data_IF_756151071845
#
_entry.id   IF_756151071845
#
_cell.length_a   1.000
_cell.length_b   1.000
_cell.length_c   1.000
_cell.angle_alpha   90.00
_cell.angle_beta   90.00
_cell.angle_gamma   90.00
#
_symmetry.space_group_name_H-M   'P 1'
#
loop_
_entity.id
_entity.type
_entity.pdbx_description
1 polymer ?
#
# COMPACT_ATOMS: atom_id res chain seq x y z
N UNK A 1 -8.35 -47.58 55.14
CA UNK A 1 -7.73 -47.20 54.31
C UNK A 1 -7.25 -47.99 53.48
N UNK A 2 -7.85 -48.07 51.59
CA UNK A 2 -7.60 -48.17 50.55
C UNK A 2 -8.00 -46.98 49.44
N UNK A 3 -7.44 -46.02 49.17
CA UNK A 3 -7.34 -44.99 48.44
C UNK A 3 -8.16 -45.63 46.88
N UNK A 4 -8.66 -44.35 46.19
CA UNK A 4 -9.59 -44.59 44.39
C UNK A 4 -8.22 -44.11 43.89
N UNK A 5 -9.29 -44.58 42.45
CA UNK A 5 -9.22 -43.32 41.19
C UNK A 5 -7.90 -44.21 40.47
N UNK A 6 -8.42 -44.75 39.25
CA UNK A 6 -8.22 -44.20 37.64
C UNK A 6 -7.31 -43.48 37.13
N UNK A 7 -6.49 -43.50 35.90
CA UNK A 7 -6.17 -42.99 34.81
C UNK A 7 -5.91 -43.42 33.85
N UNK A 8 -7.24 -42.88 33.02
CA UNK A 8 -6.78 -43.71 31.50
C UNK A 8 -6.03 -42.35 30.59
N UNK A 9 -5.23 -42.62 29.80
CA UNK A 9 -4.23 -41.67 29.45
C UNK A 9 -4.35 -42.17 27.52
N UNK A 10 -5.17 -41.45 26.90
CA UNK A 10 -5.17 -41.71 25.44
C UNK A 10 -4.12 -40.36 24.85
N UNK A 11 -3.54 -40.40 24.46
CA UNK A 11 -2.53 -39.11 23.10
C UNK A 11 -2.12 -39.45 22.14
N UNK A 12 -1.59 -39.77 21.17
CA UNK A 12 -0.93 -38.73 20.29
C UNK A 12 -1.45 -38.99 18.93
N UNK A 13 -1.21 -37.43 18.53
CA UNK A 13 -2.15 -37.20 16.85
C UNK A 13 -1.43 -37.03 16.55
N UNK A 14 -1.25 -37.44 14.57
CA UNK A 14 0.04 -37.10 13.21
C UNK A 14 -0.13 -35.95 13.32
N UNK A 15 1.10 -35.30 12.94
CA UNK A 15 1.65 -34.03 12.83
C UNK A 15 1.82 -33.66 11.66
N UNK A 16 0.93 -33.51 10.76
CA UNK A 16 0.77 -32.38 9.44
C UNK A 16 1.85 -30.95 9.12
N UNK A 17 2.72 -31.24 8.34
CA UNK A 17 3.57 -30.10 8.15
C UNK A 17 3.36 -29.76 6.83
N UNK A 18 1.96 -28.74 7.22
CA UNK A 18 1.56 -28.15 6.15
C UNK A 18 2.67 -26.83 6.13
N UNK A 19 3.94 -27.08 5.16
CA UNK A 19 4.81 -25.74 5.13
C UNK A 19 4.44 -25.00 3.56
N UNK A 20 3.24 -24.08 3.64
CA UNK A 20 2.87 -23.04 2.76
C UNK A 20 3.88 -21.82 3.18
N UNK A 21 4.34 -21.69 1.86
CA UNK A 21 5.90 -20.58 2.27
C UNK A 21 5.42 -18.89 2.33
N UNK A 22 6.25 -18.66 3.41
CA UNK A 22 6.41 -17.56 3.51
C UNK A 22 6.94 -16.47 2.62
N UNK A 23 5.88 -15.62 1.85
CA UNK A 23 6.19 -14.17 1.05
C UNK A 23 7.49 -14.05 1.36
N UNK A 24 8.54 -13.12 0.26
CA UNK A 24 9.79 -12.18 0.50
C UNK A 24 8.89 -11.16 1.54
N UNK A 25 9.90 -10.97 2.15
CA UNK A 25 9.88 -9.59 3.21
C UNK A 25 9.56 -8.40 2.25
N UNK A 26 8.90 -7.62 2.03
CA UNK A 26 8.26 -6.71 1.51
C UNK A 26 8.78 -5.94 2.78
N UNK A 27 9.58 -4.44 2.49
CA UNK A 27 9.70 -3.54 3.37
C UNK A 27 8.24 -2.78 4.24
N UNK A 28 8.64 -1.96 4.56
CA UNK A 28 7.01 -1.66 5.67
C UNK A 28 6.41 -0.85 4.36
N UNK A 29 5.46 -1.01 4.03
CA UNK A 29 4.50 -0.75 2.47
C UNK A 29 3.05 -0.16 3.73
N UNK A 30 3.05 1.28 3.18
CA UNK A 30 1.98 1.83 3.31
C UNK A 30 0.97 2.25 2.00
N UNK A 31 -0.37 2.16 1.84
CA UNK A 31 -1.07 2.67 1.06
C UNK A 31 -1.83 3.99 1.62
N UNK A 32 -2.09 5.04 0.85
CA UNK A 32 -3.18 6.05 0.60
C UNK A 32 -3.84 6.61 -0.29
N UNK A 33 -5.17 6.96 0.50
CA UNK A 33 -6.06 7.53 -0.47
C UNK A 33 -6.59 8.83 -0.68
N UNK A 34 -6.21 9.72 -1.08
CA UNK A 34 -6.11 11.32 -1.17
C UNK A 34 -7.02 11.67 -2.42
N UNK A 35 -7.51 12.60 -2.29
CA UNK A 35 -8.32 13.47 -3.67
C UNK A 35 -7.11 14.61 -3.90
N UNK A 36 -7.21 15.40 -5.01
CA UNK A 36 -6.66 16.39 -5.87
C UNK A 36 -7.30 16.31 -7.12
N UNK A 37 -6.20 17.45 -7.74
CA UNK A 37 -6.21 17.81 -9.08
C UNK A 37 -5.23 17.44 -9.68
N UNK A 38 -5.73 16.83 -11.08
CA UNK A 38 -4.26 16.43 -12.18
C UNK A 38 -3.84 18.40 -12.55
N UNK A 39 -3.01 18.16 -12.66
CA UNK A 39 -2.09 19.55 -12.74
C UNK A 39 -1.00 19.32 -14.26
N UNK A 40 -0.94 17.73 -14.43
CA UNK A 40 -0.47 17.63 -15.77
C UNK A 40 -0.36 15.83 -16.09
N UNK A 41 -0.46 15.72 -17.16
CA UNK A 41 -0.88 14.11 -17.85
C UNK A 41 1.08 13.70 -17.98
N UNK A 42 1.19 12.56 -17.56
CA UNK A 42 2.72 12.08 -18.13
C UNK A 42 2.76 12.25 -19.93
N UNK A 43 3.91 12.80 -20.73
CA UNK A 43 3.99 13.01 -21.37
C UNK A 43 5.08 12.26 -22.57
N UNK A 44 5.19 11.02 -21.20
CA UNK A 44 6.10 9.91 -22.11
C UNK A 44 6.86 8.91 -21.52
N UNK A 45 7.32 7.92 -21.59
CA UNK A 45 7.84 7.11 -20.86
C UNK A 45 9.22 7.98 -19.79
N UNK A 46 8.80 7.57 -18.33
CA UNK A 46 9.68 8.13 -17.61
C UNK A 46 8.88 9.25 -16.69
N UNK A 47 7.65 9.47 -16.86
CA UNK A 47 7.09 11.09 -16.94
C UNK A 47 6.12 10.79 -15.48
N UNK A 48 6.13 11.76 -15.20
CA UNK A 48 4.63 11.21 -13.92
C UNK A 48 3.89 12.28 -14.00
N UNK A 49 2.71 11.51 -13.31
CA UNK A 49 1.04 12.26 -13.16
C UNK A 49 1.68 12.98 -12.26
N UNK A 50 1.11 14.19 -12.24
CA UNK A 50 1.36 15.46 -11.75
C UNK A 50 -0.16 15.75 -10.87
N UNK A 51 0.18 15.55 -9.28
CA UNK A 51 -1.64 15.87 -9.16
C UNK A 51 -1.11 16.75 -7.93
N UNK A 52 -1.60 18.18 -8.09
CA UNK A 52 -1.96 18.69 -6.87
C UNK A 52 -2.91 17.88 -5.61
N UNK A 53 -2.30 17.19 -4.61
CA UNK A 53 -2.79 16.35 -3.89
C UNK A 53 -3.40 17.04 -2.55
N UNK A 54 -4.43 16.66 -1.87
CA UNK A 54 -4.85 17.38 -0.20
C UNK A 54 -3.77 17.18 0.66
N UNK A 55 -3.87 17.23 1.58
CA UNK A 55 -3.60 17.30 2.82
C UNK A 55 -3.68 15.74 3.30
N UNK A 56 -2.23 15.18 3.68
CA UNK A 56 -2.83 13.78 4.35
C UNK A 56 -1.96 13.79 5.46
N UNK A 57 -2.98 13.72 6.33
CA UNK A 57 -2.18 14.45 8.06
C UNK A 57 -1.79 13.08 8.50
N UNK A 58 -2.00 11.72 8.21
CA UNK A 58 -1.43 10.35 8.15
C UNK A 58 -0.16 10.00 7.38
N UNK A 59 0.53 10.65 6.63
CA UNK A 59 1.57 10.35 6.44
C UNK A 59 2.80 9.97 6.91
N UNK A 60 3.23 8.44 6.87
CA UNK A 60 4.78 8.06 7.57
C UNK A 60 5.51 8.19 6.79
N UNK A 61 6.84 8.29 7.59
CA UNK A 61 7.91 8.07 7.06
C UNK A 61 8.62 6.65 6.81
N UNK A 62 9.85 6.54 6.17
CA UNK A 62 10.47 5.58 6.12
C UNK A 62 10.93 4.53 7.82
N UNK A 63 10.87 5.59 8.84
CA UNK A 63 10.99 5.23 10.29
C UNK A 63 9.57 4.57 10.99
N UNK A 64 8.84 5.00 10.25
CA UNK A 64 7.16 4.76 10.86
C UNK A 64 6.79 5.50 11.75
N UNK A 65 7.44 7.21 11.59
CA UNK A 65 6.67 8.26 12.27
C UNK A 65 5.69 8.69 11.54
N UNK A 66 4.45 9.07 11.88
CA UNK A 66 3.87 10.06 11.36
C UNK A 66 4.08 11.43 11.13
N UNK A 67 4.40 12.00 10.31
CA UNK A 67 5.08 13.45 10.32
C UNK A 67 4.33 13.95 9.40
N UNK A 68 3.01 13.29 8.37
CA UNK A 68 1.76 13.94 7.56
C UNK A 68 2.50 14.65 6.33
N UNK A 69 1.47 15.15 5.57
CA UNK A 69 1.73 15.30 4.55
C UNK A 69 0.78 16.46 3.60
N UNK A 70 1.46 18.20 3.88
CA UNK A 70 0.99 18.74 3.57
C UNK A 70 0.49 19.02 1.66
N UNK A 71 -0.76 19.42 1.36
CA UNK A 71 -1.07 19.70 0.26
C UNK A 71 -0.22 20.20 -0.54
N UNK A 72 0.36 19.38 -1.48
CA UNK A 72 0.98 20.05 -2.82
C UNK A 72 0.83 19.54 -3.57
N UNK A 73 1.62 20.08 -4.89
CA UNK A 73 2.09 19.52 -5.68
C UNK A 73 2.89 18.60 -6.44
N UNK A 74 2.70 17.19 -6.59
CA UNK A 74 3.96 16.61 -6.78
C UNK A 74 3.42 15.27 -8.28
N UNK A 75 4.63 14.84 -8.47
CA UNK A 75 4.80 13.42 -9.51
C UNK A 75 4.06 12.45 -8.60
N UNK A 76 3.31 11.59 -9.37
CA UNK A 76 2.89 10.08 -9.30
C UNK A 76 3.27 9.04 -10.40
N UNK A 77 4.69 8.63 -10.26
CA UNK A 77 5.11 6.86 -11.53
C UNK A 77 3.69 6.14 -10.75
N UNK A 78 2.78 6.03 -12.32
CA UNK A 78 1.70 5.43 -12.48
C UNK A 78 1.89 3.95 -12.54
N UNK A 79 1.18 2.90 -12.01
CA UNK A 79 1.39 1.44 -12.73
C UNK A 79 0.78 1.38 -13.65
N UNK A 80 1.65 0.28 -14.00
CA UNK A 80 1.35 -0.22 -15.61
C UNK A 80 -0.06 -0.78 -16.09
N UNK A 81 -1.02 -0.83 -15.01
CA UNK A 81 -2.29 -1.66 -14.84
C UNK A 81 -3.30 -0.17 -14.94
N UNK A 82 -2.70 1.17 -14.55
CA UNK A 82 -3.62 2.11 -14.10
C UNK A 82 -4.00 2.67 -15.91
N UNK A 83 -5.09 2.81 -16.42
CA UNK A 83 -5.47 3.56 -17.12
C UNK A 83 -5.73 5.65 -17.05
N UNK A 84 -5.06 5.85 -17.72
CA UNK A 84 -5.47 7.35 -17.69
C UNK A 84 -5.99 7.90 -19.04
N UNK A 85 -7.07 7.14 -19.85
CA UNK A 85 -7.59 7.59 -20.70
C UNK A 85 -8.88 8.50 -20.50
N UNK A 86 -8.57 9.41 -21.23
CA UNK A 86 -9.87 10.68 -21.54
C UNK A 86 -9.57 11.63 -20.07
N UNK A 87 -8.95 11.26 -19.06
CA UNK A 87 -8.22 12.34 -18.26
C UNK A 87 -7.36 13.45 -18.75
N UNK A 88 -7.54 14.49 -17.61
CA UNK A 88 -7.14 15.64 -18.74
C UNK A 88 -6.93 16.82 -17.14
N UNK A 89 -5.93 17.48 -17.34
CA UNK A 89 -5.16 18.89 -16.40
C UNK A 89 -6.64 19.20 -16.45
N UNK A 90 -6.67 19.85 -14.51
CA UNK A 90 -7.91 20.50 -14.06
C UNK A 90 -8.81 19.43 -13.78
N UNK A 91 -8.81 18.08 -14.00
CA UNK A 91 -9.80 17.01 -13.56
C UNK A 91 -9.45 16.64 -11.87
N UNK A 92 -10.59 16.83 -11.24
CA UNK A 92 -10.54 16.54 -9.73
C UNK A 92 -10.54 14.53 -9.52
N UNK A 93 -9.65 14.18 -8.79
CA UNK A 93 -9.68 12.55 -9.19
C UNK A 93 -9.33 12.40 -7.57
N UNK A 94 -9.73 11.28 -7.23
CA UNK A 94 -8.85 10.26 -6.25
C UNK A 94 -8.33 9.58 -6.26
N UNK A 95 -6.81 9.40 -6.05
CA UNK A 95 -6.05 8.27 -6.40
C UNK A 95 -5.50 7.80 -5.23
N UNK A 96 -5.37 6.00 -5.31
CA UNK A 96 -4.52 5.66 -4.35
C UNK A 96 -3.28 5.40 -5.00
N UNK A 97 -2.39 5.40 -3.93
CA UNK A 97 -0.66 5.29 -4.00
C UNK A 97 -0.56 4.31 -2.72
N UNK A 98 0.95 3.71 -3.07
CA UNK A 98 1.17 3.18 -2.42
C UNK A 98 3.06 3.29 -2.19
N UNK A 99 3.00 3.23 -0.79
CA UNK A 99 4.77 4.04 -0.85
C UNK A 99 5.59 2.80 0.07
N UNK A 100 6.67 2.16 -0.80
CA UNK A 100 7.41 0.86 -0.69
C UNK A 100 8.60 1.23 0.06
N UNK A 101 9.30 1.46 1.10
CA UNK A 101 10.12 1.77 1.63
C UNK A 101 11.01 0.89 1.35
N UNK A 102 12.51 1.60 0.99
CA UNK A 102 13.81 0.89 0.71
C UNK A 102 13.81 0.38 -0.55
N UNK A 103 12.74 0.44 -1.33
CA UNK A 103 12.83 -0.05 -2.79
C UNK A 103 13.17 1.19 -3.87
N UNK A 104 14.02 1.12 -4.77
CA UNK A 104 14.38 1.74 -6.10
C UNK A 104 13.57 2.93 -6.31
N UNK A 105 12.15 2.11 -6.66
CA UNK A 105 10.58 3.32 -7.23
C UNK A 105 9.74 2.72 -5.75
N UNK A 106 9.90 3.47 -5.09
CA UNK A 106 9.12 3.35 -3.79
C UNK A 106 7.74 4.30 -3.58
N UNK A 107 7.55 5.16 -4.58
CA UNK A 107 6.08 5.44 -4.64
C UNK A 107 5.75 4.96 -6.00
N UNK A 108 4.42 4.50 -5.61
CA UNK A 108 3.06 3.92 -7.02
C UNK A 108 2.60 4.20 -7.22
N UNK A 109 1.36 5.35 -7.74
CA UNK A 109 0.11 5.40 -8.18
C UNK A 109 -0.48 4.20 -8.50
N UNK A 110 -1.39 3.29 -8.11
CA UNK A 110 -2.35 1.77 -8.51
C UNK A 110 -3.72 2.32 -8.96
N UNK A 111 -4.16 3.38 -8.43
CA UNK A 111 -5.69 3.54 -8.40
C UNK A 111 -5.97 4.80 -8.81
N UNK A 112 -6.91 5.03 -9.56
CA UNK A 112 -7.20 6.77 -9.94
C UNK A 112 -8.87 6.59 -10.81
N UNK A 113 -9.87 7.45 -10.15
CA UNK A 113 -10.80 7.63 -10.54
C UNK A 113 -11.12 9.48 -10.61
N UNK A 114 -12.15 10.16 -11.47
CA UNK A 114 -12.22 10.67 -11.64
C UNK A 114 -13.84 11.38 -10.77
N UNK A 115 -14.23 12.05 -10.37
CA UNK A 115 -15.08 12.82 -9.98
C UNK A 115 -16.21 13.47 -10.41
#
# INVERSE_FOLDING_TARGET
MHLKSTLIIALLTPALLSACGDGGQVGPQQTYAVDGVITRLPAGPGTELMVEHEAIPDFVNAAGDTIGMKAMTMGFPTAEHVDLTGLAAGDSVSIRFVVRWGQPHPLELTQIERH
#
